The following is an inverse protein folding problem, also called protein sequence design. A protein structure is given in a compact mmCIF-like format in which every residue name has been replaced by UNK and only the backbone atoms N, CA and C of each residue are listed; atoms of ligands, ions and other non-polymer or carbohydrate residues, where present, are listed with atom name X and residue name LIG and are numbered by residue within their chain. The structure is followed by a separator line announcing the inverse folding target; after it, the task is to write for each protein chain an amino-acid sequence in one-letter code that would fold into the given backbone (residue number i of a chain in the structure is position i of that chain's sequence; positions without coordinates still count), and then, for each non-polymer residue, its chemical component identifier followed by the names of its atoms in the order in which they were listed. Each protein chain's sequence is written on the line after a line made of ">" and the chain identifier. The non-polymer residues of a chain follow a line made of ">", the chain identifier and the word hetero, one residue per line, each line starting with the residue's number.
data_IF_843205464534
#
_entry.id   IF_843205464534
#
_cell.length_a   1.000
_cell.length_b   1.000
_cell.length_c   1.000
_cell.angle_alpha   90.00
_cell.angle_beta   90.00
_cell.angle_gamma   90.00
#
_symmetry.space_group_name_H-M   'P 1'
#
loop_
_entity.id
_entity.type
_entity.pdbx_description
1 polymer ?
#
# COMPACT_ATOMS: atom_id res chain seq x y z
N UNK A 1 -12.85 10.61 20.84
CA UNK A 1 -12.19 9.43 21.12
C UNK A 1 -12.40 9.01 22.72
N UNK A 2 -13.22 8.04 22.97
CA UNK A 2 -13.36 7.30 24.05
C UNK A 2 -12.58 5.68 24.74
N UNK A 3 -11.33 6.21 25.56
CA UNK A 3 -10.91 5.97 26.19
C UNK A 3 -11.18 4.41 26.65
N UNK A 4 -12.81 4.83 27.00
CA UNK A 4 -13.27 3.50 28.12
C UNK A 4 -13.75 2.41 26.92
N UNK A 5 -14.69 3.15 26.05
CA UNK A 5 -14.98 1.67 25.34
C UNK A 5 -14.21 0.98 24.49
N UNK A 6 -12.76 1.43 24.35
CA UNK A 6 -11.99 0.79 24.20
C UNK A 6 -11.28 -0.52 24.10
N UNK A 7 -11.36 -0.27 26.21
CA UNK A 7 -10.97 -1.42 26.94
C UNK A 7 -12.10 -2.15 26.56
N UNK A 8 -13.29 -1.48 27.15
CA UNK A 8 -14.35 -2.77 27.18
C UNK A 8 -14.73 -3.78 25.85
N UNK A 9 -14.26 -3.21 24.68
CA UNK A 9 -14.36 -3.80 23.44
C UNK A 9 -13.05 -5.12 23.84
N UNK A 10 -12.15 -4.88 23.61
CA UNK A 10 -11.31 -5.82 23.79
C UNK A 10 -11.58 -6.86 25.06
N UNK A 11 -12.21 -6.55 26.40
CA UNK A 11 -12.52 -7.90 27.28
C UNK A 11 -13.57 -8.16 26.87
N UNK A 12 -14.42 -7.52 26.79
CA UNK A 12 -16.54 -8.06 25.96
C UNK A 12 -15.87 -9.14 24.71
N UNK A 13 -14.95 -8.58 23.79
CA UNK A 13 -14.42 -9.42 22.60
C UNK A 13 -13.83 -10.69 22.74
N UNK A 14 -12.95 -10.50 24.01
CA UNK A 14 -12.14 -11.63 24.47
C UNK A 14 -13.21 -12.82 25.13
N UNK A 15 -14.07 -12.17 26.13
CA UNK A 15 -14.95 -13.88 26.63
C UNK A 15 -15.81 -14.10 25.31
N UNK A 16 -16.30 -13.78 24.48
CA UNK A 16 -17.38 -13.89 23.45
C UNK A 16 -16.69 -15.03 22.61
N UNK A 17 -15.08 -14.89 22.41
CA UNK A 17 -14.60 -15.97 21.25
C UNK A 17 -14.85 -15.53 20.06
N UNK A 18 -14.95 -14.26 19.85
CA UNK A 18 -15.11 -12.94 18.53
C UNK A 18 -13.77 -13.82 17.63
N UNK A 19 -14.01 -14.01 16.32
CA UNK A 19 -12.60 -13.64 15.39
C UNK A 19 -12.00 -12.52 15.27
N UNK A 20 -10.69 -12.20 15.19
CA UNK A 20 -9.81 -11.33 15.68
C UNK A 20 -10.37 -10.00 14.87
N UNK A 21 -10.59 -10.41 13.36
CA UNK A 21 -10.86 -9.51 12.61
C UNK A 21 -12.45 -8.75 12.83
N UNK A 22 -13.26 -9.43 13.72
CA UNK A 22 -14.42 -8.55 14.15
C UNK A 22 -14.23 -7.73 15.12
N UNK A 23 -12.84 -8.02 16.25
CA UNK A 23 -12.38 -7.78 17.29
C UNK A 23 -11.80 -6.46 16.98
N UNK A 24 -10.92 -6.47 16.09
CA UNK A 24 -10.37 -5.32 15.26
C UNK A 24 -11.02 -4.50 15.07
N UNK A 25 -11.99 -4.55 14.36
CA UNK A 25 -12.84 -3.19 13.47
C UNK A 25 -13.85 -2.92 14.97
N UNK A 26 -14.21 -3.54 15.76
CA UNK A 26 -15.04 -3.23 16.53
C UNK A 26 -14.32 -1.97 17.60
N UNK A 27 -12.94 -2.68 17.77
CA UNK A 27 -11.68 -1.96 18.48
C UNK A 27 -11.91 -0.55 17.78
N UNK A 28 -11.76 -0.59 16.54
CA UNK A 28 -11.48 0.84 15.19
C UNK A 28 -12.79 1.43 15.56
N UNK A 29 -13.92 1.13 15.27
CA UNK A 29 -15.43 2.04 15.50
C UNK A 29 -15.08 2.79 17.52
N UNK A 30 -14.99 1.63 18.50
CA UNK A 30 -14.56 2.70 19.85
C UNK A 30 -13.21 3.58 19.55
N UNK A 31 -12.39 3.33 18.78
CA UNK A 31 -11.58 4.67 18.95
C UNK A 31 -12.31 5.76 18.15
N UNK A 32 -13.23 6.04 17.56
CA UNK A 32 -13.92 6.88 16.57
C UNK A 32 -15.24 6.67 17.51
N UNK A 33 -15.83 6.07 18.26
CA UNK A 33 -16.76 6.80 18.97
C UNK A 33 -16.68 7.71 20.31
N UNK A 34 -17.89 8.42 20.09
CA UNK A 34 -18.39 9.26 21.33
C UNK A 34 -18.35 8.71 22.18
N UNK A 35 -18.65 9.01 23.41
CA UNK A 35 -18.80 8.38 25.23
C UNK A 35 -20.57 7.50 25.10
N UNK A 36 -21.21 7.79 23.73
CA UNK A 36 -22.78 7.24 23.51
C UNK A 36 -22.19 6.13 22.80
N UNK A 37 -21.30 5.91 22.18
CA UNK A 37 -20.75 4.63 21.37
C UNK A 37 -20.69 4.72 20.04
N UNK A 38 -21.62 6.57 19.50
CA UNK A 38 -21.93 6.43 17.81
C UNK A 38 -20.70 6.97 17.00
N UNK A 39 -20.43 6.30 15.95
CA UNK A 39 -19.42 6.59 15.18
C UNK A 39 -19.70 6.70 13.72
N UNK A 40 -18.91 7.43 12.47
CA UNK A 40 -19.31 7.37 11.50
C UNK A 40 -18.24 7.07 10.34
N UNK A 41 -17.18 6.60 10.79
CA UNK A 41 -16.03 6.35 9.85
C UNK A 41 -16.43 5.06 8.25
N UNK A 42 -16.19 5.72 7.21
CA UNK A 42 -16.14 4.83 5.63
C UNK A 42 -15.91 3.13 6.28
N UNK A 43 -16.58 2.63 5.41
CA UNK A 43 -15.91 1.38 5.23
C UNK A 43 -14.49 1.40 4.59
N UNK A 44 -14.11 2.23 3.51
CA UNK A 44 -13.09 2.14 3.15
C UNK A 44 -11.78 2.96 3.89
N UNK A 45 -12.52 3.29 5.14
CA UNK A 45 -11.25 4.13 6.20
C UNK A 45 -11.16 2.93 7.18
N UNK A 46 -12.14 2.00 8.04
CA UNK A 46 -11.49 0.63 8.43
C UNK A 46 -11.02 0.07 7.89
N UNK A 47 -11.34 -0.38 6.73
CA UNK A 47 -10.62 -1.47 5.51
C UNK A 47 -8.92 -1.16 5.29
N UNK A 48 -9.03 0.57 5.48
CA UNK A 48 -7.27 0.64 5.08
C UNK A 48 -6.66 0.83 6.40
N UNK A 49 -7.31 1.26 8.03
CA UNK A 49 -6.92 0.96 9.31
C UNK A 49 -6.33 -0.07 9.84
N UNK A 50 -7.20 -1.27 9.39
CA UNK A 50 -7.13 -2.90 9.46
C UNK A 50 -6.37 -3.46 8.62
N UNK A 51 -6.15 -3.04 7.79
CA UNK A 51 -5.71 -3.90 6.47
C UNK A 51 -6.43 -4.98 6.33
N UNK A 52 -7.51 -4.92 6.26
CA UNK A 52 -8.67 -6.06 5.55
C UNK A 52 -9.33 -5.65 4.31
N UNK A 53 -9.67 -6.36 3.40
CA UNK A 53 -10.26 -5.92 2.57
C UNK A 53 -12.05 -5.57 2.78
N UNK A 54 -11.93 -4.64 1.67
CA UNK A 54 -13.96 -4.11 2.06
C UNK A 54 -14.83 -4.91 2.15
N UNK A 55 -14.45 -6.04 1.29
CA UNK A 55 -15.71 -7.38 1.58
C UNK A 55 -15.51 -7.78 2.81
N UNK A 56 -14.48 -7.68 3.43
CA UNK A 56 -14.28 -8.53 4.96
C UNK A 56 -14.78 -7.96 5.85
N UNK A 57 -14.36 -6.25 5.77
CA UNK A 57 -15.08 -5.40 6.73
C UNK A 57 -16.73 -5.55 6.75
N UNK A 58 -17.11 -5.98 5.41
CA UNK A 58 -18.37 -5.78 5.29
C UNK A 58 -19.15 -6.75 6.00
N UNK A 59 -18.54 -8.14 5.41
CA UNK A 59 -18.75 -9.50 6.60
C UNK A 59 -19.04 -9.22 7.82
N UNK A 60 -18.11 -8.90 8.38
CA UNK A 60 -17.56 -8.34 9.80
C UNK A 60 -18.66 -7.73 10.46
N UNK A 61 -18.85 -6.79 9.62
CA UNK A 61 -19.88 -5.50 10.07
C UNK A 61 -21.58 -6.33 10.30
N UNK A 62 -21.56 -6.91 8.97
CA UNK A 62 -22.70 -8.08 9.15
C UNK A 62 -23.02 -8.57 10.23
N UNK A 63 -21.64 -9.21 10.49
CA UNK A 63 -21.96 -10.20 11.57
C UNK A 63 -21.94 -9.75 13.06
N UNK A 64 -21.79 -8.79 13.20
CA UNK A 64 -22.04 -8.13 14.41
C UNK A 64 -22.95 -7.36 14.73
N UNK A 65 -23.99 -6.87 13.48
CA UNK A 65 -25.29 -6.12 13.42
C UNK A 65 -26.13 -7.31 13.81
N UNK A 66 -25.56 -8.72 12.83
CA UNK A 66 -26.74 -10.13 13.33
C UNK A 66 -26.57 -10.50 14.80
N UNK A 67 -25.20 -10.81 15.37
CA UNK A 67 -25.28 -10.73 16.78
C UNK A 67 -25.57 -9.92 17.95
N UNK A 68 -25.77 -8.48 17.48
CA UNK A 68 -26.40 -7.35 18.55
C UNK A 68 -25.13 -6.51 19.25
N UNK A 69 -24.76 -6.29 18.43
CA UNK A 69 -23.22 -5.85 18.77
C UNK A 69 -23.37 -4.32 18.57
N UNK A 70 -23.94 -4.28 17.25
CA UNK A 70 -23.51 -2.56 16.92
C UNK A 70 -24.93 -2.65 15.69
N UNK A 71 -25.38 -1.78 15.83
CA UNK A 71 -26.39 -1.06 15.26
C UNK A 71 -25.98 -0.32 13.99
N UNK A 72 -26.37 -0.48 12.59
CA UNK A 72 -25.99 0.46 11.37
C UNK A 72 -27.48 1.43 10.98
N UNK A 73 -26.98 2.80 10.60
CA UNK A 73 -28.22 3.56 10.09
C UNK A 73 -27.43 4.01 8.92
N UNK A 74 -28.10 4.07 7.57
CA UNK A 74 -27.91 4.59 6.58
C UNK A 74 -28.02 6.38 6.39
N UNK A 75 -26.62 7.08 6.63
CA UNK A 75 -26.88 8.16 6.03
C UNK A 75 -27.17 8.79 4.94
N UNK A 76 -28.52 8.79 4.71
CA UNK A 76 -28.94 9.41 3.12
C UNK A 76 -28.56 11.17 2.99
N UNK A 77 -27.90 11.84 2.18
CA UNK A 77 -28.23 13.08 2.33
C UNK A 77 -28.31 13.18 0.85
N UNK A 78 -29.56 13.21 -0.11
CA UNK A 78 -29.97 13.44 -1.41
C UNK A 78 -29.58 12.46 -2.12
N UNK A 79 -29.57 12.61 -3.14
CA UNK A 79 -28.24 12.08 -4.56
C UNK A 79 -27.44 11.13 -4.20
N UNK A 80 -26.20 11.48 -2.92
CA UNK A 80 -25.12 11.12 -2.47
C UNK A 80 -24.94 10.21 -1.62
N UNK A 81 -24.39 9.03 -1.31
CA UNK A 81 -23.95 7.99 -0.78
C UNK A 81 -23.11 9.11 0.67
N UNK A 82 -24.13 8.81 1.84
CA UNK A 82 -23.68 9.32 2.79
C UNK A 82 -22.85 8.21 4.03
N UNK A 83 -21.55 8.49 4.68
CA UNK A 83 -21.28 7.56 5.56
C UNK A 83 -22.67 6.68 6.21
N UNK A 84 -22.25 5.47 6.28
CA UNK A 84 -23.19 4.77 7.49
C UNK A 84 -22.83 5.07 8.68
N UNK A 85 -23.60 5.47 9.61
CA UNK A 85 -23.57 5.55 11.06
C UNK A 85 -23.39 4.57 11.83
N UNK A 86 -22.61 3.99 12.64
CA UNK A 86 -22.31 3.10 13.63
C UNK A 86 -22.45 3.18 14.85
N UNK A 87 -23.63 2.64 15.66
CA UNK A 87 -23.50 2.62 16.67
C UNK A 87 -23.39 1.28 17.62
N UNK A 88 -22.73 1.54 18.43
CA UNK A 88 -21.94 0.26 19.50
C UNK A 88 -23.42 -0.10 20.78
N UNK A 89 -23.44 -1.20 21.07
CA UNK A 89 -24.16 -1.56 22.18
C UNK A 89 -23.44 -1.73 23.44
N UNK A 90 -23.06 -0.41 23.54
CA UNK A 90 -22.19 -0.38 25.08
C UNK A 90 -22.47 -0.90 26.27
N UNK A 91 -24.02 -1.27 26.41
CA UNK A 91 -24.54 -1.80 27.05
C UNK A 91 -24.03 -3.81 27.30
N UNK A 92 -24.24 -4.39 25.74
CA UNK A 92 -23.96 -5.51 25.70
C UNK A 92 -22.07 -5.66 26.13
N UNK A 93 -21.45 -4.80 25.71
CA UNK A 93 -20.33 -4.88 25.81
C UNK A 93 -19.71 -4.76 27.33
N UNK A 94 -19.91 -3.70 28.09
CA UNK A 94 -20.12 -4.04 29.37
C UNK A 94 -20.63 -5.41 30.13
N UNK A 95 -21.81 -5.80 29.75
CA UNK A 95 -22.14 -6.92 30.48
C UNK A 95 -20.97 -7.82 30.13
N UNK A 96 -20.77 -8.27 28.88
CA UNK A 96 -19.55 -9.48 28.05
C UNK A 96 -18.45 -8.99 29.12
N UNK A 97 -17.59 -7.73 29.39
CA UNK A 97 -17.05 -7.69 29.97
C UNK A 97 -16.84 -8.49 31.45
N UNK A 98 -18.23 -7.77 31.90
CA UNK A 98 -18.28 -7.80 33.24
C UNK A 98 -18.26 -9.45 33.64
N UNK A 99 -19.17 -10.46 32.89
CA UNK A 99 -18.93 -11.82 33.27
C UNK A 99 -18.18 -12.55 33.33
N UNK A 100 -17.18 -11.82 32.17
CA UNK A 100 -16.01 -12.57 32.60
C UNK A 100 -14.33 -12.20 33.47
N UNK A 101 -14.70 -10.88 34.26
CA UNK A 101 -14.31 -10.78 35.63
C UNK A 101 -14.85 -11.62 37.04
N UNK A 102 -16.29 -11.95 36.29
CA UNK A 102 -16.74 -12.66 37.43
C UNK A 102 -16.71 -14.63 37.90
N UNK A 103 -15.51 -14.53 36.72
CA UNK A 103 -15.18 -16.33 36.74
C UNK A 103 -13.79 -16.68 36.86
N UNK A 104 -12.81 -15.34 37.11
CA UNK A 104 -11.63 -15.39 37.34
C UNK A 104 -11.13 -15.01 38.58
N UNK A 105 -12.20 -14.99 39.49
CA UNK A 105 -11.75 -14.60 41.04
C UNK A 105 -12.09 -15.67 42.35
N UNK A 106 -12.24 -16.81 41.82
CA UNK A 106 -12.01 -18.38 42.59
C UNK A 106 -11.00 -18.97 42.45
N UNK A 107 -9.76 -19.64 42.86
CA UNK A 107 -9.50 -20.77 42.99
C UNK A 107 -8.03 -20.44 42.61
N UNK A 108 -6.63 -20.14 43.44
CA UNK A 108 -5.49 -20.82 43.26
C UNK A 108 -4.14 -20.78 42.85
N UNK A 109 -3.25 -19.79 43.23
CA UNK A 109 -1.94 -20.00 42.60
C UNK A 109 -1.73 -21.63 42.91
N UNK A 110 -1.24 -22.49 42.38
CA UNK A 110 0.39 -22.74 42.36
C UNK A 110 1.55 -22.44 41.21
N UNK A 111 2.41 -22.36 41.38
CA UNK A 111 3.98 -22.60 40.76
C UNK A 111 4.41 -23.79 40.41
N UNK A 112 4.86 -23.61 39.61
CA UNK A 112 5.70 -25.21 39.11
C UNK A 112 6.42 -24.81 37.60
N UNK A 113 8.08 -24.41 37.94
CA UNK A 113 9.11 -24.72 36.72
C UNK A 113 8.78 -26.25 36.32
N UNK A 114 9.11 -26.15 34.83
CA UNK A 114 9.46 -27.35 34.46
C UNK A 114 10.05 -26.62 32.99
N UNK A 115 11.47 -26.88 32.60
CA UNK A 115 12.14 -27.57 31.23
C UNK A 115 11.68 -27.52 29.93
N UNK A 116 12.65 -26.54 29.54
CA UNK A 116 12.11 -26.50 27.34
C UNK A 116 12.44 -28.24 27.22
N UNK A 117 11.95 -29.67 26.91
CA UNK A 117 12.19 -30.29 26.39
C UNK A 117 11.68 -30.36 24.64
N UNK A 118 12.65 -30.56 23.42
CA UNK A 118 12.40 -31.02 22.33
C UNK A 118 11.25 -31.93 22.35
N UNK A 119 10.78 -31.06 20.92
CA UNK A 119 10.35 -31.83 20.17
C UNK A 119 10.33 -31.79 18.87
N UNK A 120 10.85 -33.07 18.07
CA UNK A 120 11.34 -33.02 16.32
C UNK A 120 9.80 -32.73 15.25
N UNK A 121 10.08 -32.27 14.14
CA UNK A 121 9.42 -32.27 13.04
C UNK A 121 8.94 -33.12 12.79
N UNK A 122 7.37 -33.11 12.28
CA UNK A 122 6.63 -34.25 11.54
C UNK A 122 6.43 -33.87 10.36
N UNK A 123 7.09 -34.30 9.58
CA UNK A 123 6.19 -34.35 7.85
C UNK A 123 4.45 -34.95 8.00
N UNK A 124 4.09 -34.26 7.40
CA UNK A 124 2.46 -34.73 6.84
C UNK A 124 2.40 -35.00 5.19
N UNK A 125 2.83 -35.87 4.35
CA UNK A 125 2.25 -36.43 3.79
C UNK A 125 0.72 -36.64 4.03
N UNK A 126 -0.13 -36.14 3.18
CA UNK A 126 -1.31 -37.01 2.14
C UNK A 126 -1.69 -35.91 0.80
N UNK A 127 -1.92 -36.62 0.09
CA UNK A 127 -2.16 -36.52 -1.56
C UNK A 127 -3.95 -36.62 -0.61
N UNK A 128 -4.62 -35.62 -1.53
CA UNK A 128 -5.94 -35.64 -2.09
C UNK A 128 -6.39 -35.29 -3.69
N UNK A 129 -6.05 -35.63 -4.87
CA UNK A 129 -6.60 -35.49 -6.01
C UNK A 129 -7.64 -34.10 -6.16
N UNK A 130 -7.57 -33.38 -7.27
CA UNK A 130 -9.11 -32.55 -7.38
C UNK A 130 -8.07 -32.71 -9.33
N UNK A 131 -9.42 -33.64 -10.13
CA UNK A 131 -9.85 -33.52 -11.29
C UNK A 131 -11.78 -33.01 -11.60
N UNK A 132 -11.55 -32.83 -12.54
CA UNK A 132 -12.15 -31.13 -12.75
C UNK A 132 -13.66 -31.57 -12.96
N UNK A 133 -14.36 -30.65 -12.90
CA UNK A 133 -16.06 -30.88 -13.72
C UNK A 133 -15.93 -29.73 -15.03
N UNK A 134 -15.77 -30.22 -16.08
CA UNK A 134 -16.58 -30.02 -17.41
C UNK A 134 -18.16 -29.90 -17.30
N UNK A 135 -18.55 -28.70 -17.37
CA UNK A 135 -19.73 -29.01 -17.72
C UNK A 135 -20.34 -28.00 -18.77
N UNK A 136 -19.75 -28.70 -20.30
CA UNK A 136 -20.36 -28.28 -21.20
C UNK A 136 -21.72 -28.63 -21.67
N UNK A 137 -22.80 -27.85 -22.15
CA UNK A 137 -24.30 -28.43 -22.22
C UNK A 137 -24.82 -26.93 -22.75
N UNK A 138 -24.67 -26.58 -24.32
CA UNK A 138 -25.35 -25.78 -24.57
C UNK A 138 -26.78 -26.46 -25.47
N UNK A 139 -27.86 -25.84 -25.40
CA UNK A 139 -28.47 -25.61 -26.70
C UNK A 139 -29.18 -24.99 -27.03
N UNK A 140 -28.68 -23.89 -28.09
CA UNK A 140 -29.28 -23.49 -29.25
C UNK A 140 -30.86 -23.03 -29.49
N UNK A 141 -31.11 -21.94 -29.31
CA UNK A 141 -32.00 -21.03 -29.71
C UNK A 141 -33.08 -21.52 -30.23
N UNK A 142 -34.13 -20.95 -30.08
CA UNK A 142 -35.30 -20.88 -31.02
C UNK A 142 -36.04 -18.94 -31.12
N UNK A 143 -35.93 -18.40 -31.64
CA UNK A 143 -36.14 -16.93 -32.49
C UNK A 143 -37.90 -16.74 -31.98
N UNK A 144 -38.42 -15.25 -31.78
CA UNK A 144 -38.42 -14.02 -31.92
C UNK A 144 -39.40 -13.67 -30.97
N UNK A 145 -39.32 -11.91 -30.70
CA UNK A 145 -39.90 -10.83 -31.80
C UNK A 145 -39.76 -9.56 -31.08
N UNK A 146 -38.70 -8.51 -31.63
CA UNK A 146 -38.43 -7.06 -31.51
C UNK A 146 -40.17 -6.43 -31.38
N UNK A 147 -40.50 -5.45 -30.73
CA UNK A 147 -39.99 -4.05 -31.16
C UNK A 147 -39.38 -3.05 -30.02
N UNK A 148 -38.11 -2.78 -29.89
CA UNK A 148 -38.48 -1.04 -29.77
C UNK A 148 -36.85 -0.49 -29.90
N UNK A 149 -36.71 0.42 -30.72
CA UNK A 149 -35.55 1.29 -31.16
C UNK A 149 -34.91 1.84 -29.24
N UNK A 150 -33.89 1.47 -28.34
CA UNK A 150 -33.02 2.19 -27.98
C UNK A 150 -32.15 2.27 -27.90
N UNK A 151 -30.64 2.49 -28.95
CA UNK A 151 -29.50 2.41 -28.53
C UNK A 151 -28.82 3.38 -27.17
N UNK A 152 -28.79 2.45 -26.11
CA UNK A 152 -28.13 2.83 -25.01
C UNK A 152 -26.56 3.32 -25.56
N UNK A 153 -26.38 4.50 -25.97
CA UNK A 153 -24.96 5.08 -26.20
C UNK A 153 -23.95 4.16 -24.85
N UNK A 154 -23.16 3.36 -24.70
CA UNK A 154 -22.15 2.97 -24.45
C UNK A 154 -21.80 4.54 -22.86
N UNK A 155 -22.07 4.77 -21.82
CA UNK A 155 -21.64 5.29 -20.85
C UNK A 155 -19.46 5.02 -20.66
N UNK A 156 -19.35 6.56 -21.34
CA UNK A 156 -17.53 6.43 -21.57
C UNK A 156 -17.37 6.28 -20.34
N UNK A 157 -16.24 4.63 -19.99
CA UNK A 157 -15.69 4.62 -18.92
C UNK A 157 -15.06 5.54 -17.36
N UNK A 158 -16.05 5.66 -16.88
CA UNK A 158 -15.91 7.05 -15.75
C UNK A 158 -14.10 6.94 -15.47
N UNK A 159 -13.57 7.88 -15.92
CA UNK A 159 -12.35 8.30 -15.91
C UNK A 159 -11.65 7.76 -14.82
N UNK A 160 -10.63 6.78 -14.42
CA UNK A 160 -10.07 6.68 -12.94
C UNK A 160 -9.86 7.70 -12.18
N UNK A 161 -10.24 7.55 -11.25
CA UNK A 161 -9.61 8.21 -10.04
C UNK A 161 -8.11 8.90 -9.80
N UNK A 162 -7.64 10.45 -9.79
CA UNK A 162 -6.83 10.46 -10.20
C UNK A 162 -5.90 10.23 -9.06
N UNK A 163 -6.43 9.91 -7.77
CA UNK A 163 -5.68 9.38 -6.60
C UNK A 163 -5.07 7.43 -6.94
N UNK A 164 -6.18 7.30 -7.83
CA UNK A 164 -5.74 5.51 -8.04
C UNK A 164 -4.56 5.83 -9.51
N UNK A 165 -4.84 6.57 -9.91
CA UNK A 165 -3.29 6.82 -11.22
C UNK A 165 -2.06 6.92 -10.73
N UNK A 166 -1.90 7.81 -9.91
CA UNK A 166 -1.04 8.30 -8.98
C UNK A 166 -1.09 7.37 -8.34
N UNK A 167 -1.13 6.37 -7.19
CA UNK A 167 -0.90 5.05 -7.35
C UNK A 167 0.06 3.84 -8.06
N UNK A 168 -0.68 3.75 -9.14
CA UNK A 168 -0.40 2.88 -9.79
C UNK A 168 0.97 3.18 -10.68
N UNK A 169 0.75 4.26 -10.66
CA UNK A 169 2.03 4.99 -10.93
C UNK A 169 3.07 5.17 -10.07
N UNK A 170 3.10 5.27 -8.70
CA UNK A 170 4.15 4.80 -7.95
C UNK A 170 4.40 3.99 -7.79
N UNK A 171 3.76 2.41 -7.55
CA UNK A 171 3.75 1.14 -7.38
C UNK A 171 4.70 0.97 -8.89
N UNK A 172 4.65 1.16 -10.21
CA UNK A 172 5.35 1.19 -11.44
C UNK A 172 6.91 1.69 -10.85
N UNK A 173 6.74 2.97 -10.17
CA UNK A 173 8.39 3.40 -10.08
C UNK A 173 9.23 2.78 -8.92
N UNK A 174 8.22 1.85 -8.04
CA UNK A 174 8.93 1.46 -6.57
C UNK A 174 9.57 -0.08 -7.40
N UNK A 175 8.51 -0.46 -8.09
CA UNK A 175 8.86 -1.87 -8.89
C UNK A 175 10.22 -1.70 -9.51
N UNK A 176 10.55 -0.19 -10.31
CA UNK A 176 11.42 -0.41 -11.16
C UNK A 176 13.03 -0.15 -10.38
N UNK A 177 12.56 0.56 -8.86
CA UNK A 177 13.34 1.03 -8.11
C UNK A 177 14.18 -0.26 -7.49
N UNK A 178 13.25 -1.43 -7.38
CA UNK A 178 13.31 -2.64 -6.76
C UNK A 178 14.28 -3.55 -7.74
N UNK A 179 13.98 -3.73 -9.15
CA UNK A 179 14.77 -3.76 -10.23
C UNK A 179 16.11 -3.64 -10.33
N UNK A 180 16.14 -2.81 -10.11
CA UNK A 180 17.54 -1.71 -10.73
C UNK A 180 18.38 -1.98 -9.42
N UNK A 181 17.58 -2.10 -8.04
CA UNK A 181 19.05 -1.72 -7.32
C UNK A 181 18.66 -2.97 -6.39
N UNK A 182 17.94 -4.23 -6.89
CA UNK A 182 17.95 -5.35 -6.01
C UNK A 182 17.31 -5.56 -4.73
N UNK A 183 16.84 -4.48 -4.41
CA UNK A 183 16.14 -4.02 -3.04
C UNK A 183 14.54 -4.88 -3.24
N UNK A 184 13.99 -5.57 -2.09
CA UNK A 184 12.86 -5.18 -1.86
C UNK A 184 11.80 -4.42 -0.48
N UNK A 185 11.97 -3.26 -1.35
CA UNK A 185 10.77 -2.56 -0.83
C UNK A 185 9.32 -3.12 -0.93
N UNK A 186 8.49 -3.09 0.10
CA UNK A 186 7.27 -3.70 0.09
C UNK A 186 6.60 -2.30 -0.34
N UNK A 187 5.00 -1.98 -0.94
CA UNK A 187 4.01 -1.25 -1.46
C UNK A 187 3.57 -0.89 0.10
N UNK A 188 3.97 -0.18 0.77
CA UNK A 188 3.76 0.15 1.93
C UNK A 188 3.62 2.25 1.95
N UNK A 189 2.73 2.25 2.72
CA UNK A 189 2.64 3.63 2.53
C UNK A 189 3.63 4.46 2.82
N UNK A 190 4.77 4.02 3.80
CA UNK A 190 6.33 4.78 3.93
C UNK A 190 7.03 4.75 2.50
N UNK A 191 6.68 4.10 1.91
CA UNK A 191 7.66 3.88 0.90
C UNK A 191 6.89 4.01 -0.78
N UNK A 192 5.69 4.55 -0.35
CA UNK A 192 5.02 5.22 -1.70
C UNK A 192 4.62 6.68 -1.60
N UNK A 193 4.19 6.92 -0.11
CA UNK A 193 4.92 8.80 -0.08
C UNK A 193 5.55 9.32 -0.61
N UNK A 194 6.40 9.11 -0.53
CA UNK A 194 7.70 10.02 -1.16
C UNK A 194 7.22 10.26 -2.55
N UNK A 195 7.28 8.72 -3.64
CA UNK A 195 7.00 8.60 -4.88
C UNK A 195 5.56 9.62 -5.25
N UNK A 196 4.75 9.11 -4.64
CA UNK A 196 3.19 9.72 -4.76
C UNK A 196 3.10 11.59 -4.75
N UNK A 197 4.45 11.79 -3.54
CA UNK A 197 4.18 13.48 -3.12
C UNK A 197 4.94 14.07 -4.68
N UNK A 198 5.93 13.52 -5.14
CA UNK A 198 6.33 14.07 -6.45
C UNK A 198 5.42 14.07 -7.79
N UNK A 199 4.94 12.94 -7.65
CA UNK A 199 3.75 12.86 -8.67
C UNK A 199 3.01 13.56 -8.65
N UNK A 200 2.33 13.88 -7.29
CA UNK A 200 1.42 14.95 -7.07
C UNK A 200 2.02 16.33 -6.93
N UNK A 201 3.42 16.44 -7.30
CA UNK A 201 4.20 17.99 -7.45
C UNK A 201 3.89 18.17 -8.70
N UNK A 202 3.96 16.81 -9.47
CA UNK A 202 3.42 17.11 -11.45
C UNK A 202 4.49 16.69 -12.09
N UNK A 203 5.58 15.78 -11.36
CA UNK A 203 6.44 14.94 -11.95
C UNK A 203 5.97 13.94 -12.57
N UNK A 204 6.76 13.31 -13.76
CA UNK A 204 6.22 11.79 -14.52
C UNK A 204 6.93 10.76 -13.84
N UNK A 205 6.26 9.76 -13.94
CA UNK A 205 7.07 8.41 -14.07
C UNK A 205 8.42 7.98 -14.87
N UNK A 206 8.46 8.75 -15.76
CA UNK A 206 9.77 8.78 -16.85
C UNK A 206 11.09 9.24 -15.38
N UNK A 207 10.84 10.98 -15.28
CA UNK A 207 11.65 11.39 -14.26
C UNK A 207 11.53 10.71 -13.53
N UNK A 208 10.69 10.55 -12.50
CA UNK A 208 11.66 9.47 -11.22
C UNK A 208 12.35 8.46 -11.68
N UNK A 209 12.13 7.17 -12.66
CA UNK A 209 12.90 6.17 -13.13
C UNK A 209 14.46 6.59 -13.41
N UNK A 210 14.15 7.98 -14.11
CA UNK A 210 15.63 8.57 -14.75
C UNK A 210 16.06 8.89 -13.09
N UNK A 211 16.08 9.65 -12.00
CA UNK A 211 16.75 9.60 -11.05
C UNK A 211 16.83 8.23 -10.58
N UNK A 212 16.35 7.17 -10.36
CA UNK A 212 16.25 6.04 -9.89
C UNK A 212 17.96 5.55 -10.97
N UNK A 213 17.77 5.44 -12.33
CA UNK A 213 18.77 4.94 -12.95
C UNK A 213 20.25 5.94 -12.41
N UNK A 214 20.01 7.11 -12.70
CA UNK A 214 21.15 7.98 -12.51
C UNK A 214 22.15 7.83 -11.36
N UNK A 215 20.66 7.19 -10.51
CA UNK A 215 21.79 7.27 -8.66
C UNK A 215 22.21 5.70 -8.54
N UNK A 216 21.69 4.75 -8.93
CA UNK A 216 21.65 3.45 -9.34
C UNK A 216 23.20 3.92 -9.90
N UNK A 217 23.82 4.16 -10.92
CA UNK A 217 24.94 4.17 -11.91
C UNK A 217 26.13 4.84 -10.85
N UNK A 218 25.61 6.15 -10.17
CA UNK A 218 26.38 7.25 -9.16
C UNK A 218 27.10 6.35 -8.19
N UNK A 219 26.18 5.11 -7.41
CA UNK A 219 26.19 4.72 -6.07
C UNK A 219 26.78 3.53 -6.34
N UNK A 220 26.90 2.62 -7.64
CA UNK A 220 27.00 1.35 -7.87
C UNK A 220 28.20 1.16 -7.24
N UNK A 221 28.43 0.17 -7.02
CA UNK A 221 30.32 0.09 -6.18
C UNK A 221 30.50 0.54 -5.18
N UNK A 222 29.63 1.49 -4.70
CA UNK A 222 30.22 2.19 -3.26
C UNK A 222 29.29 2.23 -2.21
N UNK A 223 29.32 0.65 -1.55
CA UNK A 223 28.51 0.25 -0.61
C UNK A 223 28.14 1.32 0.09
N UNK A 224 28.80 2.03 1.29
CA UNK A 224 28.38 3.30 2.00
C UNK A 224 27.57 4.35 1.41
N UNK A 225 27.66 4.66 -0.08
CA UNK A 225 26.90 5.53 -0.70
C UNK A 225 25.66 4.96 -1.02
N UNK A 226 25.60 3.06 -1.69
CA UNK A 226 24.63 2.30 -2.01
C UNK A 226 23.48 2.40 -0.86
N UNK A 227 24.00 2.31 0.12
CA UNK A 227 22.74 2.51 1.56
C UNK A 227 21.77 3.42 1.17
N UNK A 228 22.07 4.33 0.96
CA UNK A 228 21.32 5.56 0.43
C UNK A 228 20.03 5.32 -0.54
N UNK A 229 20.24 4.09 -1.14
CA UNK A 229 18.83 3.74 -2.59
C UNK A 229 17.75 3.32 -1.69
N UNK A 230 17.21 4.03 -1.40
CA UNK A 230 15.60 4.18 -0.62
C UNK A 230 15.25 5.29 -1.11
N UNK A 231 13.68 4.61 -0.97
CA UNK A 231 12.76 5.71 -1.61
C UNK A 231 12.72 7.20 -0.75
N UNK A 232 12.97 7.45 0.40
CA UNK A 232 13.20 8.46 0.79
C UNK A 232 14.26 9.37 1.01
N UNK A 233 15.70 9.02 0.64
CA UNK A 233 16.26 9.70 -0.14
C UNK A 233 16.62 9.88 -1.58
N UNK A 234 16.07 9.45 -1.99
CA UNK A 234 15.62 9.44 -3.72
C UNK A 234 14.32 10.67 -3.66
N UNK A 235 13.79 10.16 -3.52
CA UNK A 235 12.73 11.22 -3.64
C UNK A 235 12.11 12.30 -2.31
N UNK A 236 12.89 12.42 -1.84
CA UNK A 236 12.86 13.18 -0.79
C UNK A 236 12.57 15.09 -1.07
N UNK A 237 11.60 16.13 -0.91
CA UNK A 237 12.03 17.28 -1.30
C UNK A 237 13.22 18.11 -1.49
N UNK A 238 13.65 17.77 -0.70
CA UNK A 238 15.32 18.74 -0.40
C UNK A 238 16.24 18.56 -1.48
N UNK A 239 15.89 17.17 -1.81
CA UNK A 239 17.18 16.66 -2.82
C UNK A 239 16.63 16.21 -4.36
N UNK A 240 15.60 16.05 -4.51
CA UNK A 240 14.46 15.56 -6.13
C UNK A 240 15.39 16.37 -7.05
N UNK A 241 14.59 17.37 -6.53
CA UNK A 241 14.89 18.45 -7.89
C UNK A 241 15.96 18.28 -8.85
N UNK A 242 17.48 18.25 -7.58
CA UNK A 242 18.52 18.70 -7.96
C UNK A 242 19.18 17.31 -8.51
N UNK A 243 18.76 15.62 -8.02
CA UNK A 243 18.80 15.08 -8.87
C UNK A 243 17.82 14.82 -10.31
N UNK A 244 17.04 15.07 -10.48
CA UNK A 244 16.16 15.22 -11.47
C UNK A 244 17.19 16.08 -12.50
N UNK A 245 17.73 17.47 -12.31
CA UNK A 245 18.13 18.01 -12.93
C UNK A 245 19.93 17.32 -13.70
N UNK A 246 20.35 16.47 -12.34
CA UNK A 246 21.43 15.67 -12.80
C UNK A 246 21.14 14.82 -14.31
N UNK A 247 20.16 14.25 -13.93
CA UNK A 247 19.48 13.00 -14.36
C UNK A 247 18.93 13.34 -15.88
N UNK A 248 18.53 14.72 -15.93
CA UNK A 248 18.20 14.83 -17.43
C UNK A 248 19.80 15.48 -18.28
N UNK A 249 20.86 15.81 -17.30
CA UNK A 249 22.03 16.12 -18.28
C UNK A 249 22.85 15.00 -18.58
N UNK A 250 22.61 13.78 -17.94
CA UNK A 250 23.01 12.38 -17.53
C UNK A 250 22.53 11.89 -19.20
N UNK A 251 21.11 11.95 -19.41
CA UNK A 251 20.42 11.26 -20.28
C UNK A 251 20.52 12.09 -21.91
N UNK A 252 20.83 13.54 -21.90
CA UNK A 252 21.25 14.18 -22.69
C UNK A 252 22.76 13.87 -23.08
N UNK A 253 23.32 13.29 -22.09
CA UNK A 253 25.13 12.48 -22.77
C UNK A 253 24.48 11.63 -23.15
N UNK A 254 23.32 10.83 -23.45
CA UNK A 254 23.50 9.36 -23.33
C UNK A 254 23.43 8.30 -22.71
N UNK A 255 23.54 8.34 -21.40
CA UNK A 255 23.78 7.99 -20.05
C UNK A 255 25.08 7.28 -20.03
N UNK A 256 26.17 8.12 -20.13
CA UNK A 256 27.30 7.42 -19.90
C UNK A 256 27.71 6.83 -18.58
N UNK A 257 28.70 5.46 -18.64
CA UNK A 257 28.79 4.56 -17.58
C UNK A 257 29.28 5.97 -16.43
N UNK A 258 29.53 5.95 -15.01
CA UNK A 258 30.38 6.53 -13.65
C UNK A 258 31.69 6.73 -14.14
N UNK A 259 32.54 5.82 -15.09
CA UNK A 259 33.89 6.02 -14.98
C UNK A 259 34.25 7.23 -15.96
N UNK A 260 33.21 7.42 -16.92
CA UNK A 260 33.33 8.68 -18.03
C UNK A 260 33.32 9.94 -17.06
N UNK A 261 32.67 9.41 -15.95
CA UNK A 261 32.12 10.99 -15.09
C UNK A 261 33.27 11.81 -14.55
N UNK A 262 33.86 12.87 -15.24
CA UNK A 262 34.64 13.44 -14.87
C UNK A 262 35.94 13.30 -15.92
N UNK A 263 36.12 12.48 -16.84
CA UNK A 263 36.66 13.08 -18.50
C UNK A 263 36.97 14.62 -18.84
N UNK A 264 37.67 14.96 -18.11
CA UNK A 264 38.08 16.22 -18.61
C UNK A 264 38.26 16.21 -20.27
N UNK A 265 37.33 16.72 -21.21
CA UNK A 265 37.64 16.53 -22.49
C UNK A 265 38.81 17.58 -23.07
N UNK A 266 39.57 17.96 -22.12
CA UNK A 266 41.24 19.17 -22.31
C UNK A 266 41.69 18.48 -20.92
N UNK A 267 42.66 17.85 -21.58
CA UNK A 267 43.79 18.03 -20.60
C UNK A 267 44.53 19.12 -21.23
N UNK A 268 44.93 20.12 -20.17
CA UNK A 268 45.42 21.04 -20.89
C UNK A 268 46.97 21.03 -20.50
N UNK A 269 47.50 19.58 -20.44
CA UNK A 269 48.69 19.61 -20.94
C UNK A 269 48.83 18.69 -22.64
N UNK A 270 48.01 18.37 -22.54
CA UNK A 270 48.07 17.76 -23.93
C UNK A 270 48.00 18.54 -25.13
N UNK A 271 48.91 19.75 -26.03
CA UNK A 271 49.22 20.28 -26.85
C UNK A 271 48.51 19.23 -28.14
N UNK A 272 47.93 19.95 -28.94
CA UNK A 272 47.79 19.31 -30.28
C UNK A 272 49.23 19.50 -31.23
N UNK A 273 49.26 18.51 -31.85
CA UNK A 273 50.21 18.75 -32.85
C UNK A 273 50.67 20.63 -33.26
N UNK A 274 52.09 20.76 -33.33
CA UNK A 274 52.34 22.41 -33.52
C UNK A 274 51.89 22.24 -34.95
N UNK A 275 51.21 23.31 -35.23
CA UNK A 275 51.04 24.13 -36.67
C UNK A 275 52.58 24.63 -37.12
N UNK A 276 52.53 23.53 -38.55
CA UNK A 276 53.97 24.42 -38.82
C UNK A 276 53.56 25.28 -39.34
N UNK A 277 52.72 25.38 -40.29
CA UNK A 277 51.98 26.46 -41.14
C UNK A 277 52.73 27.87 -41.10
N UNK A 278 53.75 28.16 -41.92
CA UNK A 278 53.91 29.56 -41.95
C UNK A 278 53.06 30.56 -41.69
N UNK A 279 52.49 31.66 -41.33
CA UNK A 279 51.63 32.31 -41.78
C UNK A 279 51.97 33.44 -42.92
N UNK A 280 50.90 33.13 -43.93
CA UNK A 280 50.66 33.25 -45.25
C UNK A 280 51.57 35.46 -44.94
N UNK A 281 52.75 35.50 -45.21
CA UNK A 281 53.24 36.58 -45.76
C UNK A 281 54.85 36.76 -45.01
N UNK A 282 55.03 35.47 -44.29
CA UNK A 282 56.43 35.32 -43.91
C UNK A 282 57.24 34.66 -45.00
N UNK A 283 58.36 35.29 -45.23
CA UNK A 283 59.50 34.04 -46.10
C UNK A 283 60.02 33.66 -45.04
N UNK A 284 60.57 32.36 -44.90
CA UNK A 284 61.69 31.72 -44.25
C UNK A 284 62.88 32.40 -44.56
#
# INVERSE_FOLDING_TARGET
>A
MSVKLSSYVWDGCAAVGMKLSSVVIMARLADFSSDEGVCWPSIATIARQIGAGESTVRTAIAKLEKEGWLTRKQRRQGNRNASNVYQLNVVKLQAAALSHLSESDTSNSDASNSDPSKFEASKSDKNNGFDPSETGGDPSVKSTTDPSDQKPSCPVASQPDPEVVITDNAILVLNHLNLVSGSRYQKSKTSLENIRARLREGYTVSDLQLVIDLKHEHWNGNDVQYQYMRPETLFGPKKFEGYLQSGIRWDKKGRPPRDSWGEKKHDPMKFGPVDNKIPEGFRG
#
